data_IF_059829010265
#
_entry.id   IF_059829010265
#
_cell.length_a   1.000
_cell.length_b   1.000
_cell.length_c   1.000
_cell.angle_alpha   90.00
_cell.angle_beta   90.00
_cell.angle_gamma   90.00
#
_symmetry.space_group_name_H-M   'P 1'
#
loop_
_entity.id
_entity.type
_entity.pdbx_description
1 polymer ?
#
# COMPACT_ATOMS: atom_id res chain seq x y z
N UNK A 1 -6.00 18.60 12.76
CA UNK A 1 -6.59 17.14 13.24
C UNK A 1 -5.72 16.08 13.23
N UNK A 2 -5.98 14.79 13.99
CA UNK A 2 -5.30 13.77 13.38
C UNK A 2 -5.88 13.02 12.64
N UNK A 3 -5.60 12.05 11.69
CA UNK A 3 -5.59 11.57 10.32
C UNK A 3 -5.36 10.21 10.06
N UNK A 4 -4.08 9.91 10.81
CA UNK A 4 -3.56 8.62 11.74
C UNK A 4 -2.97 8.57 12.80
N UNK A 5 -2.42 7.38 13.39
CA UNK A 5 -1.43 7.25 14.42
C UNK A 5 -0.20 8.08 14.36
N UNK A 6 0.38 8.72 13.11
CA UNK A 6 1.59 9.26 13.41
C UNK A 6 1.67 10.40 12.63
N UNK A 7 0.56 10.73 11.53
CA UNK A 7 0.00 12.06 10.64
C UNK A 7 -1.15 12.75 10.97
N UNK A 8 -0.93 14.21 11.08
CA UNK A 8 -1.49 15.37 10.97
C UNK A 8 -1.83 15.82 9.79
N UNK A 9 -3.29 16.30 9.94
CA UNK A 9 -4.09 17.31 8.18
C UNK A 9 -2.72 18.39 7.98
N UNK A 10 -2.21 18.95 8.92
CA UNK A 10 -1.72 20.18 9.19
C UNK A 10 -0.28 19.84 7.97
N UNK A 11 0.74 19.01 8.51
CA UNK A 11 1.76 17.74 7.58
C UNK A 11 1.36 18.42 6.16
N UNK A 12 0.33 17.88 5.85
CA UNK A 12 -0.08 17.71 4.57
C UNK A 12 -0.41 19.34 3.95
N UNK A 13 -1.22 19.99 4.76
CA UNK A 13 -1.75 21.30 4.17
C UNK A 13 -1.97 22.78 5.32
N UNK A 14 -1.16 23.21 5.33
CA UNK A 14 -0.76 24.02 6.48
C UNK A 14 -1.75 24.68 6.95
N UNK A 15 -2.38 25.13 6.23
CA UNK A 15 -3.71 26.52 5.61
C UNK A 15 -4.55 25.87 6.35
N UNK A 16 -4.68 24.80 6.62
CA UNK A 16 -5.81 23.89 7.67
C UNK A 16 -7.49 23.82 7.29
N UNK A 17 -7.54 24.66 6.03
CA UNK A 17 -8.85 25.11 5.04
C UNK A 17 -8.68 24.33 4.00
N UNK A 18 -9.37 22.47 4.27
CA UNK A 18 -8.88 21.90 2.92
C UNK A 18 -10.56 21.68 2.48
N UNK A 19 -10.98 21.72 1.60
CA UNK A 19 -12.39 20.67 0.86
C UNK A 19 -12.52 19.13 1.21
N UNK A 20 -13.65 18.76 2.20
CA UNK A 20 -13.95 17.35 2.33
C UNK A 20 -13.42 16.59 1.22
N UNK A 21 -13.30 16.53 0.13
CA UNK A 21 -12.48 15.78 -1.15
C UNK A 21 -11.21 15.68 -1.10
N UNK A 22 -10.67 16.49 -0.51
CA UNK A 22 -9.33 16.74 -1.18
C UNK A 22 -8.78 16.27 0.37
N UNK A 23 -9.44 16.84 1.44
CA UNK A 23 -9.47 15.73 2.72
C UNK A 23 -9.03 14.26 2.94
N UNK A 24 -10.25 13.49 2.02
CA UNK A 24 -10.25 12.45 1.93
C UNK A 24 -9.13 12.03 1.07
N UNK A 25 -8.26 12.91 0.07
CA UNK A 25 -6.95 12.20 -0.69
C UNK A 25 -6.03 12.38 0.30
N UNK A 26 -5.89 13.50 0.90
CA UNK A 26 -4.95 13.47 2.11
C UNK A 26 -5.37 12.09 3.23
N UNK A 27 -6.27 12.26 3.31
CA UNK A 27 -6.20 10.83 4.37
C UNK A 27 -6.02 9.38 3.78
N UNK A 28 -5.67 9.29 2.12
CA UNK A 28 -5.42 7.97 1.92
C UNK A 28 -4.39 7.77 1.63
N UNK A 29 -3.59 9.14 1.13
CA UNK A 29 -2.60 9.16 0.98
C UNK A 29 -1.35 8.98 2.52
N UNK A 30 -1.82 9.50 3.90
CA UNK A 30 -1.12 9.22 4.68
C UNK A 30 -1.46 8.06 5.26
N UNK A 31 -2.79 7.27 5.49
CA UNK A 31 -2.51 5.78 5.34
C UNK A 31 -1.54 5.42 4.70
N UNK A 32 -1.39 4.98 3.71
CA UNK A 32 -0.11 4.21 2.55
C UNK A 32 1.16 5.15 3.36
N UNK A 33 1.63 5.88 3.69
CA UNK A 33 2.72 6.78 4.49
C UNK A 33 2.62 5.90 5.83
N UNK A 34 1.40 5.95 6.25
CA UNK A 34 1.52 4.77 7.89
C UNK A 34 1.80 3.50 7.54
N UNK A 35 1.87 2.85 6.45
CA UNK A 35 2.23 1.48 6.56
C UNK A 35 4.04 1.32 5.70
N UNK A 36 4.62 2.64 5.42
CA UNK A 36 5.56 3.03 4.82
C UNK A 36 6.36 3.16 6.44
N UNK A 37 6.24 4.06 7.30
CA UNK A 37 5.96 4.38 8.62
C UNK A 37 6.51 2.77 9.46
N UNK A 38 5.83 1.67 9.19
CA UNK A 38 5.28 0.79 10.49
C UNK A 38 6.72 0.00 9.43
N UNK A 39 6.51 0.05 8.14
CA UNK A 39 7.74 -0.97 7.98
C UNK A 39 9.33 -0.81 7.54
N UNK A 40 9.29 0.20 8.08
CA UNK A 40 10.79 1.02 8.58
C UNK A 40 10.95 0.87 9.76
N UNK A 41 9.86 0.77 11.05
CA UNK A 41 9.62 1.56 12.33
C UNK A 41 10.79 3.15 12.37
N UNK A 42 10.48 4.42 11.07
CA UNK A 42 11.23 4.94 11.06
C UNK A 42 9.78 6.15 11.01
N UNK A 43 10.72 7.65 11.35
CA UNK A 43 9.63 8.79 11.49
C UNK A 43 9.72 9.18 10.07
N UNK A 44 8.39 9.25 9.44
CA UNK A 44 8.57 10.39 8.27
C UNK A 44 8.21 11.69 8.11
N UNK A 45 8.65 12.66 7.59
CA UNK A 45 8.49 13.70 7.71
C UNK A 45 8.16 14.28 6.43
N UNK A 46 6.84 14.87 6.53
CA UNK A 46 6.41 15.64 5.09
C UNK A 46 7.24 17.27 4.41
N UNK A 47 7.36 17.05 3.34
CA UNK A 47 8.28 18.37 3.07
C UNK A 47 7.19 19.35 2.44
N UNK A 48 6.25 18.61 1.82
CA UNK A 48 5.19 19.04 0.83
C UNK A 48 3.97 18.14 0.72
N UNK A 49 2.82 18.51 0.78
CA UNK A 49 1.87 18.23 0.01
C UNK A 49 0.93 19.02 -0.33
N UNK A 50 -0.34 19.14 0.17
CA UNK A 50 -1.28 20.13 -0.71
C UNK A 50 -0.67 21.59 -0.85
N UNK A 51 -0.51 21.62 -2.75
CA UNK A 51 0.08 22.64 -3.00
C UNK A 51 -0.81 23.48 -4.22
N UNK A 52 -0.99 24.61 -4.12
CA UNK A 52 -1.43 25.20 -5.68
C UNK A 52 -0.96 25.41 -7.23
N UNK A 53 0.27 25.58 -6.25
CA UNK A 53 1.47 25.33 -7.14
C UNK A 53 2.53 24.19 -7.49
N UNK A 54 1.61 23.36 -7.19
CA UNK A 54 2.30 21.89 -7.15
C UNK A 54 1.94 21.08 -8.32
N UNK A 55 2.48 19.75 -8.21
CA UNK A 55 2.06 18.41 -9.34
C UNK A 55 0.35 18.51 -9.40
N UNK A 56 -0.01 18.14 -10.44
CA UNK A 56 -2.18 17.77 -9.79
C UNK A 56 -2.24 16.71 -9.49
N UNK A 57 -1.22 15.59 -8.40
CA UNK A 57 -1.40 15.10 -7.67
C UNK A 57 -1.44 16.19 -5.79
N UNK A 58 -0.53 17.22 -6.11
CA UNK A 58 -0.27 17.86 -4.81
C UNK A 58 -1.43 18.88 -4.87
N UNK A 59 -1.76 19.48 -6.07
CA UNK A 59 -3.13 20.15 -6.00
C UNK A 59 -4.41 19.47 -5.21
N UNK A 60 -4.41 17.74 -5.80
CA UNK A 60 -5.79 17.47 -5.16
C UNK A 60 -5.66 16.61 -4.11
N UNK A 61 -4.36 16.89 -3.16
CA UNK A 61 -4.17 16.23 -2.18
C UNK A 61 -3.58 14.62 -2.16
N UNK A 62 -3.22 14.00 -3.37
CA UNK A 62 -3.18 12.74 -3.73
C UNK A 62 -1.44 12.25 -3.10
N UNK A 63 -0.56 13.59 -3.60
CA UNK A 63 0.58 13.39 -3.45
C UNK A 63 1.62 14.18 -2.49
N UNK A 64 2.68 13.57 -1.96
CA UNK A 64 3.48 14.21 -1.26
C UNK A 64 5.09 14.32 -1.02
N UNK A 65 5.98 14.98 -0.92
CA UNK A 65 7.29 15.06 -1.06
C UNK A 65 7.86 14.56 0.63
N UNK A 66 8.29 13.91 0.70
CA UNK A 66 8.61 13.64 1.96
C UNK A 66 10.22 12.59 2.49
N UNK A 67 10.35 12.70 3.37
CA UNK A 67 12.22 11.99 3.73
C UNK A 67 11.29 10.84 5.22
N UNK A 68 12.22 9.78 5.00
CA UNK A 68 12.77 8.83 5.74
C UNK A 68 13.58 9.18 7.00
N UNK A 69 13.61 8.69 8.65
CA UNK A 69 15.16 8.98 9.40
C UNK A 69 15.36 7.67 9.08
N UNK A 70 17.04 8.07 8.70
CA UNK A 70 17.77 7.18 8.42
C UNK A 70 18.04 6.15 7.13
N UNK A 71 17.26 6.58 6.30
CA UNK A 71 16.94 5.96 4.87
C UNK A 71 16.95 7.09 3.89
N UNK A 72 18.10 6.56 3.17
CA UNK A 72 17.96 7.60 1.68
C UNK A 72 16.74 7.27 0.86
N UNK A 73 16.70 7.78 -0.78
CA UNK A 73 15.54 7.42 -1.37
C UNK A 73 15.36 6.43 -2.27
N UNK A 74 16.94 5.74 -2.27
CA UNK A 74 16.48 4.74 -2.77
C UNK A 74 16.13 3.44 -2.13
N UNK A 75 16.18 3.74 -0.99
CA UNK A 75 15.79 2.94 -0.14
C UNK A 75 14.39 2.60 0.45
N UNK A 76 13.77 3.71 0.56
CA UNK A 76 12.59 3.98 0.20
C UNK A 76 11.59 3.66 -1.11
N UNK A 77 11.99 4.18 -2.03
CA UNK A 77 11.31 3.95 -3.81
C UNK A 77 11.65 2.32 -3.29
N UNK A 78 12.40 1.87 -3.32
CA UNK A 78 12.52 0.07 -2.99
C UNK A 78 11.31 -0.45 -2.36
N UNK A 79 11.63 -0.19 -1.12
CA UNK A 79 10.56 -0.03 0.10
C UNK A 79 8.92 -0.02 -0.64
N UNK A 80 8.52 1.09 -1.30
CA UNK A 80 7.18 1.54 -1.94
C UNK A 80 7.30 0.37 -2.50
N UNK A 81 7.64 0.42 -3.87
CA UNK A 81 7.74 -0.86 -4.75
C UNK A 81 7.27 -2.27 -4.44
N UNK A 82 8.53 -2.70 -3.36
CA UNK A 82 8.15 -3.86 -2.64
C UNK A 82 6.18 -4.13 -2.28
N UNK A 83 5.97 -2.88 -1.19
CA UNK A 83 4.48 -2.98 -0.46
C UNK A 83 3.89 -2.38 -2.12
N UNK A 84 3.86 -2.24 -3.18
CA UNK A 84 2.90 -1.76 -4.19
C UNK A 84 2.83 -3.40 -4.88
N UNK A 85 3.84 -3.97 -5.22
CA UNK A 85 3.59 -5.03 -5.76
C UNK A 85 3.36 -6.36 -4.57
N UNK A 86 2.98 -6.48 -3.70
CA UNK A 86 2.67 -6.99 -2.71
C UNK A 86 0.98 -6.66 -2.14
N UNK A 87 0.51 -5.73 -3.02
CA UNK A 87 -0.83 -4.91 -2.43
C UNK A 87 -1.21 -4.50 -1.48
N UNK A 88 0.02 -3.96 -0.56
CA UNK A 88 0.05 -4.12 0.83
C UNK A 88 -0.54 -2.67 0.89
N UNK A 89 0.08 -1.37 -0.05
CA UNK A 89 -0.32 -0.23 -0.34
C UNK A 89 -0.69 -0.26 -1.89
N UNK A 90 -1.92 0.87 -1.87
CA UNK A 90 -2.32 1.51 -3.29
C UNK A 90 -1.34 1.87 -4.15
N UNK A 91 -1.08 1.33 -5.11
CA UNK A 91 -0.68 1.92 -6.55
C UNK A 91 -0.79 3.28 -6.89
N UNK A 92 0.42 3.52 -7.28
CA UNK A 92 1.28 5.07 -7.20
C UNK A 92 2.37 5.64 -8.08
N UNK A 93 2.92 6.54 -8.23
CA UNK A 93 3.76 7.10 -8.79
C UNK A 93 4.96 7.59 -7.76
N UNK A 94 6.52 7.13 -8.02
CA UNK A 94 6.91 7.19 -7.04
C UNK A 94 8.23 7.90 -7.73
N UNK A 95 8.54 8.89 -7.26
CA UNK A 95 9.93 9.86 -7.83
C UNK A 95 11.14 10.03 -6.58
N UNK A 96 11.93 10.40 -7.38
CA UNK A 96 13.14 11.05 -6.37
C UNK A 96 13.71 12.39 -7.07
N UNK A 97 14.09 12.64 -6.17
CA UNK A 97 13.91 14.07 -6.21
C UNK A 97 15.33 14.76 -6.11
N UNK A 98 16.32 13.60 -5.05
CA UNK A 98 17.45 13.56 -4.76
C UNK A 98 18.25 12.31 -3.90
N UNK A 99 19.01 12.30 -3.14
CA UNK A 99 19.32 10.99 -2.24
C UNK A 99 18.62 11.18 -0.66
N UNK A 100 17.64 11.99 -0.62
CA UNK A 100 16.59 11.73 0.60
C UNK A 100 15.19 11.98 0.22
N UNK A 101 15.09 12.78 -0.82
CA UNK A 101 13.77 13.52 -0.73
C UNK A 101 13.31 12.58 -2.12
N UNK A 102 12.13 11.89 -1.46
CA UNK A 102 11.16 10.95 -2.36
C UNK A 102 9.57 11.65 -2.68
N UNK A 103 9.25 11.45 -3.88
CA UNK A 103 7.62 12.07 -4.17
C UNK A 103 6.92 10.46 -3.91
N UNK A 104 5.99 10.20 -3.41
CA UNK A 104 4.78 9.28 -3.89
C UNK A 104 3.45 10.06 -4.33
N UNK A 105 2.67 9.56 -5.27
CA UNK A 105 1.41 10.14 -5.30
C UNK A 105 0.62 9.02 -5.77
N UNK A 106 -0.56 8.70 -5.09
CA UNK A 106 -1.34 7.88 -5.43
C UNK A 106 -1.88 7.88 -6.77
N UNK A 107 -1.97 6.77 -7.51
CA UNK A 107 -2.71 6.64 -8.83
C UNK A 107 -4.09 6.93 -8.41
N UNK A 108 -4.43 7.73 -9.40
CA UNK A 108 -6.26 7.93 -9.36
C UNK A 108 -7.33 6.55 -9.56
N UNK A 109 -7.83 6.18 -8.49
CA UNK A 109 -8.35 5.33 -8.08
C UNK A 109 -9.95 5.56 -8.85
N UNK A 110 -9.61 5.52 -10.16
CA UNK A 110 -10.96 5.94 -10.92
C UNK A 110 -11.48 7.70 -10.88
N UNK A 111 -11.04 8.27 -11.39
CA UNK A 111 -11.84 9.85 -11.86
C UNK A 111 -13.23 10.34 -10.90
N UNK A 112 -13.25 10.85 -10.09
CA UNK A 112 -13.84 12.37 -9.38
C UNK A 112 -14.77 11.45 -8.43
N UNK A 113 -15.08 11.26 -7.20
CA UNK A 113 -15.54 11.13 -6.57
C UNK A 113 -16.95 12.03 -6.23
N UNK A 114 -16.92 13.52 -7.21
CA UNK A 114 -18.18 14.21 -7.36
C UNK A 114 -18.65 14.72 -8.64
N UNK A 115 -18.11 14.46 -9.47
CA UNK A 115 -18.74 14.46 -10.86
C UNK A 115 -18.19 13.46 -12.14
N UNK A 116 -18.96 12.55 -11.61
CA UNK A 116 -19.94 11.45 -13.17
C UNK A 116 -21.27 11.95 -12.91
N UNK A 117 -21.39 13.03 -13.71
CA UNK A 117 -23.31 13.05 -14.17
C UNK A 117 -22.74 12.17 -15.34
N UNK A 118 -23.67 11.16 -15.31
CA UNK A 118 -24.53 10.50 -15.95
C UNK A 118 -24.97 11.33 -17.17
N UNK A 119 -24.25 11.90 -17.76
CA UNK A 119 -25.01 12.32 -19.19
C UNK A 119 -25.50 11.04 -20.14
N UNK A 120 -27.50 10.74 -20.60
CA UNK A 120 -27.36 9.90 -21.10
C UNK A 120 -27.30 10.19 -22.40
N UNK A 121 -26.05 9.75 -23.59
CA UNK A 121 -26.06 10.28 -25.00
C UNK A 121 -27.58 8.90 -25.07
N UNK A 122 -28.77 10.09 -25.49
CA UNK A 122 -29.87 9.32 -26.19
C UNK A 122 -29.36 9.02 -27.87
N UNK A 123 -29.38 8.19 -28.22
CA UNK A 123 -28.90 7.30 -29.45
C UNK A 123 -29.57 6.28 -29.23
N UNK A 124 -31.42 6.01 -29.68
CA UNK A 124 -32.46 5.15 -29.78
C UNK A 124 -31.52 3.98 -30.72
N UNK A 125 -31.97 2.37 -30.23
CA UNK A 125 -31.93 1.44 -31.22
C UNK A 125 -32.72 0.17 -30.22
N UNK A 126 -34.21 0.11 -30.22
CA UNK A 126 -34.84 -0.95 -29.84
C UNK A 126 -34.39 -2.17 -30.62
N UNK A 127 -34.95 -3.50 -30.10
CA UNK A 127 -35.24 -3.80 -29.03
C UNK A 127 -34.64 -5.26 -28.93
N UNK A 128 -35.41 -6.13 -27.93
CA UNK A 128 -35.64 -7.68 -27.53
C UNK A 128 -34.69 -8.62 -27.64
N UNK A 129 -34.70 -9.71 -27.03
CA UNK A 129 -33.66 -10.92 -26.70
C UNK A 129 -34.50 -12.17 -27.41
N UNK A 130 -34.11 -13.06 -27.62
CA UNK A 130 -33.43 -14.13 -26.80
C UNK A 130 -32.69 -15.11 -26.71
N UNK A 131 -31.52 -15.77 -26.18
CA UNK A 131 -31.04 -17.22 -25.74
C UNK A 131 -30.79 -18.24 -27.30
N UNK A 132 -29.32 -18.61 -27.01
CA UNK A 132 -29.37 -19.76 -27.25
C UNK A 132 -27.88 -20.53 -26.58
N UNK A 133 -27.82 -21.39 -26.32
CA UNK A 133 -26.56 -22.01 -25.44
C UNK A 133 -25.87 -23.26 -26.22
N UNK A 134 -24.98 -24.35 -25.89
CA UNK A 134 -23.73 -24.23 -26.35
C UNK A 134 -23.27 -24.94 -28.32
N UNK A 135 -22.82 -25.62 -28.55
CA UNK A 135 -22.30 -26.35 -29.61
C UNK A 135 -20.94 -26.53 -29.68
N UNK A 136 -20.21 -27.50 -29.28
CA UNK A 136 -19.06 -28.29 -29.29
C UNK A 136 -18.31 -28.40 -31.30
N UNK A 137 -17.18 -28.44 -31.48
CA UNK A 137 -16.48 -29.67 -31.90
C UNK A 137 -15.15 -30.24 -31.17
N UNK A 138 -14.46 -31.43 -31.23
CA UNK A 138 -13.35 -32.06 -30.62
C UNK A 138 -12.32 -31.98 -32.35
N UNK A 139 -11.21 -32.12 -32.48
CA UNK A 139 -10.60 -32.87 -32.75
C UNK A 139 -8.68 -32.82 -31.55
N UNK A 140 -8.22 -33.84 -31.14
CA UNK A 140 -7.27 -34.27 -30.19
C UNK A 140 -6.29 -34.87 -31.65
N UNK A 141 -5.09 -35.06 -32.00
CA UNK A 141 -3.81 -36.08 -30.86
C UNK A 141 -2.95 -35.74 -30.58
N UNK A 142 -2.09 -37.01 -30.01
CA UNK A 142 -2.15 -37.66 -28.75
C UNK A 142 -1.24 -37.97 -27.87
N UNK A 143 -1.90 -38.83 -26.76
CA UNK A 143 -0.96 -39.13 -25.39
C UNK A 143 0.18 -40.08 -25.55
N UNK A 144 1.38 -39.64 -25.51
CA UNK A 144 2.24 -40.76 -24.12
C UNK A 144 2.82 -39.62 -22.96
N UNK A 145 2.86 -40.18 -21.82
CA UNK A 145 3.81 -40.60 -21.12
C UNK A 145 3.56 -41.45 -20.05
N UNK A 146 5.05 -42.13 -19.54
CA UNK A 146 3.89 -43.56 -18.66
C UNK A 146 4.79 -43.49 -17.05
N UNK A 147 3.46 -43.77 -16.46
CA UNK A 147 3.41 -44.75 -15.18
C UNK A 147 4.80 -44.60 -14.33
N UNK A 148 4.36 -44.56 -13.40
CA UNK A 148 5.20 -45.72 -11.76
C UNK A 148 5.99 -45.15 -11.32
N UNK A 149 6.18 -44.84 -9.58
CA UNK A 149 5.77 -45.36 -8.37
C UNK A 149 5.95 -44.12 -7.35
N UNK A 150 4.83 -44.38 -6.12
CA UNK A 150 4.79 -44.91 -5.48
C UNK A 150 5.55 -44.87 -4.03
N UNK A 151 5.52 -44.39 -2.57
CA UNK A 151 6.05 -44.65 -1.58
C UNK A 151 6.72 -44.10 -0.43
N UNK A 152 5.87 -43.36 0.77
CA UNK A 152 6.03 -43.13 1.91
C UNK A 152 7.31 -42.87 2.79
N UNK A 153 7.62 -42.38 3.22
CA UNK A 153 8.03 -42.41 5.09
C UNK A 153 7.58 -40.99 5.72
N UNK A 154 6.90 -41.43 6.49
CA UNK A 154 6.91 -40.68 8.18
C UNK A 154 7.76 -40.77 8.62
N UNK A 155 8.76 -39.90 9.66
CA UNK A 155 9.03 -39.99 10.50
C UNK A 155 8.97 -38.75 11.43
N UNK A 156 8.15 -38.64 12.98
CA UNK A 156 8.27 -37.53 13.54
C UNK A 156 9.16 -38.03 14.55
N UNK A 157 9.33 -36.40 15.06
CA UNK A 157 10.26 -36.46 16.42
C UNK A 157 10.15 -35.30 16.91
N UNK A 158 9.36 -34.86 17.90
CA UNK A 158 9.57 -35.77 19.57
C UNK A 158 10.14 -34.21 20.26
N UNK A 159 9.92 -34.12 21.13
CA UNK A 159 9.94 -33.07 22.60
C UNK A 159 11.26 -32.37 22.65
N UNK A 160 10.98 -31.18 22.89
CA UNK A 160 11.54 -30.74 24.42
C UNK A 160 12.70 -29.77 24.42
N UNK A 161 12.42 -28.70 24.76
CA UNK A 161 13.33 -28.47 26.31
C UNK A 161 12.81 -26.99 26.84
N UNK A 162 12.26 -26.54 27.74
CA UNK A 162 12.10 -26.28 28.73
C UNK A 162 13.61 -25.71 29.39
N UNK A 163 14.10 -23.65 29.15
CA UNK A 163 14.94 -23.04 30.52
C UNK A 163 14.33 -22.17 30.39
N UNK A 164 13.66 -22.30 31.65
CA UNK A 164 13.82 -21.12 33.01
C UNK A 164 15.08 -20.68 33.16
N UNK A 165 15.37 -19.40 32.73
CA UNK A 165 16.41 -18.44 33.17
C UNK A 165 16.27 -17.67 33.98
N UNK A 166 15.98 -17.47 35.77
CA UNK A 166 15.79 -16.33 36.39
C UNK A 166 17.08 -15.63 36.37
N UNK A 167 17.54 -14.93 36.24
CA UNK A 167 18.75 -13.94 36.28
C UNK A 167 17.75 -13.57 38.05
N UNK A 168 18.64 -13.84 38.89
CA UNK A 168 18.49 -12.99 40.36
C UNK A 168 20.09 -12.62 40.11
N UNK A 169 19.94 -11.31 40.58
CA UNK A 169 21.14 -10.56 40.66
C UNK A 169 20.82 -9.65 42.21
N UNK A 170 20.96 -10.05 43.22
CA UNK A 170 21.74 -10.06 44.70
C UNK A 170 22.06 -8.43 44.58
N UNK A 171 20.85 -7.56 45.40
CA UNK A 171 21.75 -6.86 46.61
C UNK A 171 22.78 -6.43 47.37
N UNK A 172 23.35 -5.74 47.36
CA UNK A 172 24.39 -5.50 48.04
C UNK A 172 24.00 -3.95 48.75
N UNK A 173 24.13 -4.07 50.57
CA UNK A 173 23.58 -3.33 51.00
C UNK A 173 25.13 -2.27 51.65
N UNK A 174 25.08 -0.99 51.34
CA UNK A 174 26.09 -0.78 52.00
C UNK A 174 26.25 -0.57 53.74
N UNK A 175 27.95 -0.25 53.81
CA UNK A 175 28.28 -0.07 55.04
C UNK A 175 29.54 -0.22 55.42
N UNK A 176 30.18 1.49 55.42
CA UNK A 176 31.14 2.04 56.19
C UNK A 176 31.44 3.91 56.48
#
# INVERSE_FOLDING_TARGET
>A
MQITKNFKLEEFAPSGNVPGYIENNIRALAQQLQKLRDQFNAPITILKGLSETGSNEQKLGSGAIFTVSGKNGDQVKAALETLIKNGQIINGTIGLYDKNHVYFALTPIGQRFDKRTTTPTKGGGTSTPPSTQPNTTTTAPPLAENKTNKTILLAGLALGLLVLGTIVFKEDKPKR
#
